data_IF_304084679802
#
_entry.id   IF_304084679802
#
_cell.length_a   1.000
_cell.length_b   1.000
_cell.length_c   1.000
_cell.angle_alpha   90.00
_cell.angle_beta   90.00
_cell.angle_gamma   90.00
#
_symmetry.space_group_name_H-M   'P 1'
#
loop_
_entity.id
_entity.type
_entity.pdbx_description
1 polymer ?
#
# COMPACT_ATOMS: atom_id res chain seq x y z
N UNK A 1 -5.73 20.54 6.94
CA UNK A 1 -6.42 19.28 7.72
C UNK A 1 -7.76 19.22 6.73
N UNK A 2 -8.32 20.16 6.27
CA UNK A 2 -9.02 19.92 5.17
C UNK A 2 -9.04 19.44 3.66
N UNK A 3 -8.40 19.75 3.63
CA UNK A 3 -8.11 19.33 1.92
C UNK A 3 -7.73 17.82 1.90
N UNK A 4 -7.63 16.64 3.04
CA UNK A 4 -7.17 15.39 3.03
C UNK A 4 -8.64 14.46 3.04
N UNK A 5 -9.42 15.36 3.99
CA UNK A 5 -11.06 14.44 4.01
C UNK A 5 -11.76 14.73 2.59
N UNK A 6 -11.53 15.81 1.81
CA UNK A 6 -11.98 16.02 0.60
C UNK A 6 -12.02 14.75 -0.30
N UNK A 7 -10.98 14.40 -0.59
CA UNK A 7 -10.19 13.62 -2.19
C UNK A 7 -10.78 12.15 -1.74
N UNK A 8 -10.96 11.57 -0.23
CA UNK A 8 -11.71 10.09 0.06
C UNK A 8 -12.93 10.28 -0.36
N UNK A 9 -13.73 11.24 -0.41
CA UNK A 9 -15.35 10.70 -0.15
C UNK A 9 -15.92 11.27 -1.42
N UNK A 10 -15.14 11.64 -2.40
CA UNK A 10 -15.69 11.75 -3.88
C UNK A 10 -15.99 10.43 -4.61
N UNK A 11 -15.00 9.02 -4.40
CA UNK A 11 -15.10 8.03 -5.12
C UNK A 11 -15.99 7.20 -4.46
N UNK A 12 -17.16 6.75 -3.88
CA UNK A 12 -17.64 6.22 -3.60
C UNK A 12 -19.79 6.36 -3.97
N UNK A 13 -20.01 6.18 -4.82
CA UNK A 13 -22.00 6.12 -4.87
C UNK A 13 -21.99 5.62 -6.28
N UNK A 14 -21.95 4.11 -6.64
CA UNK A 14 -22.88 3.56 -7.70
C UNK A 14 -23.25 2.00 -7.26
N UNK A 15 -24.16 1.62 -7.01
CA UNK A 15 -24.78 0.60 -6.80
C UNK A 15 -25.46 0.20 -7.85
N UNK A 16 -25.58 -0.93 -8.41
CA UNK A 16 -26.30 -1.24 -9.66
C UNK A 16 -27.60 -2.57 -8.90
N UNK A 17 -28.21 -1.85 -9.29
CA UNK A 17 -29.47 -2.73 -9.09
C UNK A 17 -29.49 -3.61 -9.84
N UNK A 18 -30.11 -4.72 -9.69
CA UNK A 18 -30.55 -6.23 -10.85
C UNK A 18 -31.87 -5.91 -11.58
N UNK A 19 -31.59 -5.80 -13.35
CA UNK A 19 -33.04 -5.83 -13.92
C UNK A 19 -33.00 -7.10 -14.87
N UNK A 20 -34.16 -7.85 -14.84
CA UNK A 20 -34.67 -8.90 -15.95
C UNK A 20 -34.59 -8.72 -17.19
N UNK A 21 -34.12 -10.07 -18.11
CA UNK A 21 -34.12 -10.25 -18.98
C UNK A 21 -35.18 -10.12 -20.33
N UNK A 22 -34.93 -9.76 -21.59
CA UNK A 22 -35.67 -9.99 -22.87
C UNK A 22 -35.04 -9.23 -24.27
N UNK A 23 -34.35 -10.46 -25.07
CA UNK A 23 -34.37 -10.14 -26.40
C UNK A 23 -33.99 -8.77 -26.92
N UNK A 24 -32.55 -9.37 -27.94
CA UNK A 24 -32.53 -9.05 -29.47
C UNK A 24 -32.29 -7.59 -30.32
N UNK A 25 -31.30 -7.40 -30.23
CA UNK A 25 -31.12 -6.47 -32.03
C UNK A 25 -29.60 -6.28 -32.23
N UNK A 26 -29.06 -6.65 -33.45
CA UNK A 26 -27.64 -6.57 -33.64
C UNK A 26 -27.30 -5.09 -34.08
N UNK A 27 -26.41 -4.96 -33.77
CA UNK A 27 -25.13 -3.17 -34.43
C UNK A 27 -25.79 -2.19 -35.00
N UNK A 28 -24.96 -0.77 -34.93
CA UNK A 28 -23.38 -1.10 -35.22
C UNK A 28 -22.82 -0.35 -34.06
N UNK A 29 -21.71 -0.66 -34.35
CA UNK A 29 -20.27 -0.57 -33.97
C UNK A 29 -19.90 1.56 -33.71
N UNK A 30 -19.47 1.49 -32.61
CA UNK A 30 -18.37 3.43 -32.53
C UNK A 30 -17.75 2.99 -31.81
N UNK A 31 -16.40 3.57 -32.44
CA UNK A 31 -15.42 2.72 -31.71
C UNK A 31 -15.03 4.48 -31.31
N UNK A 32 -14.59 4.50 -29.68
CA UNK A 32 -14.71 5.72 -28.78
C UNK A 32 -12.34 4.84 -28.16
N UNK A 33 -11.97 6.12 -28.97
CA UNK A 33 -10.69 6.13 -28.50
C UNK A 33 -9.92 6.48 -26.74
N UNK A 34 -9.67 5.12 -26.45
CA UNK A 34 -9.05 4.75 -24.98
C UNK A 34 -7.89 5.58 -25.19
N UNK A 35 -6.98 6.52 -24.01
CA UNK A 35 -6.01 6.53 -24.07
C UNK A 35 -5.40 5.72 -22.97
N UNK A 36 -4.22 4.68 -24.24
CA UNK A 36 -3.60 3.69 -23.16
C UNK A 36 -2.80 4.39 -21.63
N UNK A 37 -2.86 4.33 -20.74
CA UNK A 37 -1.96 4.78 -19.39
C UNK A 37 -1.37 3.14 -19.28
N UNK A 38 -0.77 2.99 -20.51
CA UNK A 38 0.44 1.97 -20.29
C UNK A 38 1.22 2.04 -18.93
N UNK A 39 0.67 1.46 -17.25
CA UNK A 39 1.58 1.43 -16.62
C UNK A 39 2.77 0.37 -16.87
N UNK A 40 3.92 0.55 -17.10
CA UNK A 40 4.83 -0.57 -17.42
C UNK A 40 4.95 -1.32 -16.49
N UNK A 41 4.24 -2.41 -16.48
CA UNK A 41 4.36 -3.23 -15.69
C UNK A 41 5.39 -4.61 -16.24
N UNK A 42 6.73 -4.01 -15.99
CA UNK A 42 7.80 -4.98 -16.42
C UNK A 42 7.75 -6.50 -16.23
N UNK A 43 7.23 -6.58 -17.60
CA UNK A 43 7.41 -8.26 -18.11
C UNK A 43 8.67 -8.27 -18.95
N UNK A 44 9.49 -9.49 -18.14
CA UNK A 44 11.13 -9.62 -18.11
C UNK A 44 11.22 -10.75 -18.60
N UNK A 45 11.68 -11.52 -20.15
CA UNK A 45 12.35 -12.90 -20.69
C UNK A 45 13.83 -11.89 -19.91
N UNK A 46 14.26 -13.60 -19.30
CA UNK A 46 15.59 -14.06 -18.95
C UNK A 46 16.07 -14.54 -19.79
N UNK A 47 17.28 -13.80 -20.48
CA UNK A 47 18.60 -14.62 -21.45
C UNK A 47 18.62 -15.69 -21.01
N UNK A 48 17.83 -16.66 -21.54
CA UNK A 48 18.41 -18.37 -21.55
C UNK A 48 19.96 -18.40 -21.89
N UNK A 49 21.16 -18.34 -20.54
CA UNK A 49 22.37 -18.79 -20.51
C UNK A 49 22.50 -19.96 -20.33
N UNK A 50 23.01 -20.75 -21.33
CA UNK A 50 23.54 -22.13 -21.64
C UNK A 50 24.77 -22.14 -19.93
N UNK A 51 24.86 -23.63 -19.89
CA UNK A 51 26.03 -23.98 -19.30
C UNK A 51 27.23 -23.65 -20.22
N UNK A 52 28.80 -23.35 -19.61
CA UNK A 52 29.76 -24.02 -19.69
C UNK A 52 30.39 -22.45 -18.95
N UNK A 53 31.72 -23.11 -18.26
CA UNK A 53 32.96 -22.50 -18.21
C UNK A 53 33.10 -21.63 -16.81
N UNK A 54 34.34 -21.96 -16.01
CA UNK A 54 34.71 -21.81 -14.73
C UNK A 54 35.53 -20.55 -15.58
N UNK A 55 35.11 -19.41 -14.59
CA UNK A 55 36.16 -18.25 -14.78
C UNK A 55 35.68 -16.76 -14.69
N UNK A 56 35.12 -16.63 -14.17
CA UNK A 56 35.45 -14.93 -13.22
C UNK A 56 34.25 -14.89 -12.32
N UNK A 57 34.92 -14.47 -11.14
CA UNK A 57 34.08 -14.09 -9.54
C UNK A 57 33.36 -12.98 -10.78
N UNK A 58 32.17 -13.08 -10.61
CA UNK A 58 31.88 -11.26 -11.15
C UNK A 58 31.41 -10.73 -10.10
N UNK A 59 31.70 -9.65 -10.23
CA UNK A 59 30.89 -8.09 -9.74
C UNK A 59 29.73 -8.60 -9.66
N UNK A 60 29.56 -8.29 -7.96
CA UNK A 60 28.26 -8.60 -7.21
C UNK A 60 27.07 -7.56 -8.09
N UNK A 61 26.07 -7.88 -8.27
CA UNK A 61 25.18 -7.01 -9.20
C UNK A 61 24.92 -6.02 -8.44
N UNK A 62 25.14 -4.65 -8.81
CA UNK A 62 25.26 -3.00 -8.03
C UNK A 62 23.66 -3.36 -7.18
N UNK A 63 22.43 -3.98 -7.33
CA UNK A 63 21.48 -3.90 -6.74
C UNK A 63 21.10 -4.90 -5.30
N UNK A 64 22.46 -5.23 -5.33
CA UNK A 64 22.25 -6.20 -3.89
C UNK A 64 23.07 -5.45 -2.64
N UNK A 65 24.11 -4.58 -3.64
CA UNK A 65 24.86 -2.92 -2.55
C UNK A 65 23.90 -1.90 -2.53
N UNK A 66 22.42 -2.04 -2.86
CA UNK A 66 22.08 -0.39 -3.18
C UNK A 66 21.75 -0.27 -1.69
N UNK A 67 22.07 1.37 -1.67
CA UNK A 67 21.20 1.77 0.01
C UNK A 67 20.10 2.00 0.12
N UNK A 68 19.46 0.94 0.38
CA UNK A 68 17.83 1.29 0.51
C UNK A 68 17.20 1.76 1.77
N UNK A 69 17.83 1.77 2.79
CA UNK A 69 17.27 2.01 3.97
C UNK A 69 16.83 3.64 4.47
N UNK A 70 15.84 3.65 4.63
CA UNK A 70 15.66 5.30 4.85
C UNK A 70 16.23 5.71 6.35
N UNK A 71 16.34 4.77 7.38
CA UNK A 71 16.63 5.57 8.26
C UNK A 71 18.75 5.42 8.14
N UNK A 72 19.26 4.19 7.25
CA UNK A 72 20.91 5.06 6.55
C UNK A 72 21.14 6.45 6.39
N UNK A 73 21.67 7.04 7.73
CA UNK A 73 22.05 8.11 7.70
C UNK A 73 23.39 8.91 6.93
N UNK A 74 24.16 7.59 6.28
CA UNK A 74 25.69 8.08 6.22
C UNK A 74 25.39 8.72 5.34
N UNK A 75 25.10 9.16 4.10
CA UNK A 75 24.93 10.03 3.27
C UNK A 75 24.18 11.53 3.47
N UNK A 76 23.32 11.40 4.34
CA UNK A 76 22.65 12.87 4.54
C UNK A 76 23.34 13.41 5.41
N UNK A 77 24.21 13.08 6.30
CA UNK A 77 25.13 13.72 7.10
C UNK A 77 26.01 14.03 6.83
N UNK A 78 26.46 14.24 5.02
CA UNK A 78 27.56 14.45 4.69
C UNK A 78 27.48 15.72 3.61
N UNK A 79 26.35 16.09 3.17
CA UNK A 79 25.90 16.93 2.61
C UNK A 79 24.40 17.71 2.89
N UNK A 80 23.63 18.44 2.66
CA UNK A 80 22.47 19.27 2.95
C UNK A 80 21.52 18.64 1.87
N UNK A 81 20.99 18.88 1.36
CA UNK A 81 19.99 19.12 0.15
C UNK A 81 20.04 20.46 -0.35
N UNK A 82 20.36 20.57 -1.68
CA UNK A 82 19.59 22.19 -2.26
C UNK A 82 18.59 22.46 -2.59
N UNK A 83 18.34 23.37 -2.47
CA UNK A 83 17.58 24.52 -2.58
C UNK A 83 16.55 23.77 -3.75
N UNK A 84 16.74 23.53 -5.17
CA UNK A 84 16.40 22.82 -6.24
C UNK A 84 15.97 21.45 -6.02
N UNK A 85 16.70 20.56 -5.03
CA UNK A 85 16.48 19.15 -4.56
C UNK A 85 14.81 19.52 -3.52
N UNK A 86 14.88 20.22 -2.78
CA UNK A 86 14.12 20.74 -1.95
C UNK A 86 12.88 20.99 -2.44
N UNK A 87 12.93 22.01 -3.94
CA UNK A 87 11.57 22.32 -4.68
C UNK A 87 11.47 21.06 -5.11
N UNK A 88 11.98 20.12 -6.11
CA UNK A 88 11.93 18.98 -6.35
C UNK A 88 10.68 18.47 -5.75
N UNK A 89 10.92 17.82 -4.21
CA UNK A 89 10.56 17.25 -3.15
C UNK A 89 8.70 17.83 -3.35
N UNK A 90 8.72 19.33 -2.79
CA UNK A 90 7.72 19.70 -2.93
C UNK A 90 6.84 19.52 -4.17
N UNK A 91 7.29 19.97 -5.23
CA UNK A 91 6.57 19.59 -6.59
C UNK A 91 5.81 18.24 -6.54
N UNK A 92 6.85 16.87 -5.96
CA UNK A 92 6.37 15.51 -6.13
C UNK A 92 4.72 15.62 -5.20
N UNK A 93 5.73 16.25 -4.02
CA UNK A 93 4.24 16.31 -3.34
C UNK A 93 2.62 16.46 -3.32
N UNK A 94 2.85 18.17 -3.97
CA UNK A 94 2.34 18.62 -4.70
C UNK A 94 1.06 18.12 -5.64
N UNK A 95 2.14 17.77 -6.36
CA UNK A 95 1.82 16.60 -7.68
C UNK A 95 0.29 15.50 -7.07
N UNK A 96 0.91 15.11 -6.27
CA UNK A 96 -0.10 13.91 -5.83
C UNK A 96 -1.20 14.24 -4.80
N UNK A 97 -0.96 15.63 -4.23
CA UNK A 97 -1.93 16.35 -3.44
C UNK A 97 -3.12 17.14 -4.45
N UNK A 98 -2.74 16.95 -6.36
CA UNK A 98 -3.80 18.02 -6.77
C UNK A 98 -4.30 16.59 -7.83
N UNK A 99 -3.86 15.23 -7.99
CA UNK A 99 -4.39 14.35 -8.17
C UNK A 99 -3.88 12.87 -7.41
N UNK A 100 -4.36 12.92 -6.71
CA UNK A 100 -4.24 12.22 -5.69
C UNK A 100 -4.62 10.46 -6.11
N UNK A 101 -3.75 9.00 -6.40
CA UNK A 101 -4.06 7.70 -6.71
C UNK A 101 -4.54 7.33 -6.09
N UNK A 102 -5.99 6.72 -6.76
CA UNK A 102 -6.60 6.08 -6.00
C UNK A 102 -5.61 4.64 -4.80
N UNK A 103 -6.30 5.02 -3.66
CA UNK A 103 -5.75 4.61 -1.98
C UNK A 103 -4.47 4.56 -1.45
N UNK A 104 -4.05 5.87 -2.42
CA UNK A 104 -2.49 6.22 -2.15
C UNK A 104 -2.98 7.86 -1.03
N UNK A 105 -2.28 7.40 -0.15
CA UNK A 105 -1.88 9.29 0.80
C UNK A 105 -0.84 9.20 1.60
N UNK A 106 0.00 10.52 0.83
CA UNK A 106 1.04 10.65 1.60
C UNK A 106 1.33 12.47 2.30
N UNK A 107 2.17 12.15 3.74
CA UNK A 107 2.43 12.30 4.49
C UNK A 107 3.56 13.02 4.77
N UNK A 108 4.44 14.42 4.32
CA UNK A 108 5.63 14.77 4.43
C UNK A 108 6.00 15.01 6.30
N UNK A 109 7.22 13.98 6.67
CA UNK A 109 7.70 14.60 8.13
C UNK A 109 7.41 15.95 8.09
N UNK A 110 6.80 16.38 9.41
CA UNK A 110 7.11 18.15 9.65
C UNK A 110 8.21 18.53 10.01
N UNK A 111 9.50 18.03 10.42
CA UNK A 111 10.64 18.60 10.95
C UNK A 111 11.39 17.94 9.47
N UNK A 112 11.41 17.35 9.07
CA UNK A 112 12.34 16.72 7.75
C UNK A 112 11.37 16.18 6.55
N UNK A 113 11.16 17.63 5.52
CA UNK A 113 10.93 17.52 4.12
C UNK A 113 11.36 16.31 3.59
N UNK A 114 12.61 15.56 3.44
CA UNK A 114 13.20 14.70 2.83
C UNK A 114 12.63 13.25 3.07
N UNK A 115 11.84 13.58 4.53
CA UNK A 115 11.01 12.05 4.97
C UNK A 115 10.06 11.85 4.91
N UNK A 116 9.25 11.25 3.89
CA UNK A 116 7.71 11.42 3.87
C UNK A 116 6.99 10.04 4.51
N UNK A 117 5.89 9.79 4.84
CA UNK A 117 4.67 8.51 5.41
C UNK A 117 4.14 8.49 4.16
N UNK A 118 4.12 7.24 3.39
CA UNK A 118 3.15 6.74 2.74
C UNK A 118 2.15 6.02 3.18
N UNK A 119 0.80 5.85 3.27
CA UNK A 119 0.11 5.02 3.04
C UNK A 119 -1.07 4.57 1.79
N UNK A 120 -0.46 3.68 1.83
CA UNK A 120 -1.39 2.55 0.47
C UNK A 120 -2.18 1.52 0.71
N UNK A 121 -3.47 1.78 -0.15
CA UNK A 121 -4.66 1.17 0.53
C UNK A 121 -4.13 -0.50 -0.74
N UNK A 122 -4.18 -1.92 -0.03
CA UNK A 122 -4.20 -3.12 -1.48
C UNK A 122 -5.47 -2.79 -1.83
N UNK A 123 -4.67 -3.30 -3.39
CA UNK A 123 -5.75 -3.13 -4.65
C UNK A 123 -7.22 -4.12 -4.11
N UNK A 124 -7.76 -3.91 -4.98
CA UNK A 124 -8.83 -4.78 -5.27
C UNK A 124 -8.55 -5.90 -6.04
N UNK A 125 -9.34 -7.24 -5.66
CA UNK A 125 -9.04 -8.68 -6.21
C UNK A 125 -7.99 -8.70 -6.18
N UNK A 126 -7.23 -8.67 -4.99
CA UNK A 126 -5.60 -8.94 -4.74
C UNK A 126 -5.85 -9.84 -3.16
N UNK A 127 -4.81 -10.53 -2.90
CA UNK A 127 -4.74 -11.05 -1.73
C UNK A 127 -4.29 -9.98 -0.55
N UNK A 128 -3.98 -8.70 -1.02
CA UNK A 128 -3.69 -7.14 -0.63
C UNK A 128 -5.24 -6.75 -0.24
N UNK A 129 -6.22 -7.23 -0.68
CA UNK A 129 -7.60 -6.15 -0.49
C UNK A 129 -7.94 -5.67 0.33
N UNK A 130 -7.46 -3.78 0.84
CA UNK A 130 -8.12 -3.49 1.69
C UNK A 130 -7.16 -3.41 2.81
N UNK A 131 -6.15 -3.60 2.72
CA UNK A 131 -5.27 -3.63 3.67
C UNK A 131 -4.19 -2.33 3.93
N UNK A 132 -3.66 -2.20 4.81
CA UNK A 132 -3.13 -0.71 5.15
C UNK A 132 -1.58 -0.77 5.31
N UNK A 133 -0.82 -0.39 3.88
CA UNK A 133 0.55 -0.87 3.60
C UNK A 133 1.29 0.65 3.78
N UNK A 134 1.49 0.89 5.14
CA UNK A 134 2.52 2.08 5.24
C UNK A 134 3.88 1.88 5.24
N UNK A 135 4.85 3.04 4.35
CA UNK A 135 5.90 3.27 3.96
C UNK A 135 6.51 4.64 4.38
N UNK A 136 8.18 3.84 4.77
CA UNK A 136 8.40 5.06 4.74
C UNK A 136 9.43 5.78 3.84
N UNK A 137 9.46 6.75 3.56
CA UNK A 137 10.55 7.35 2.31
C UNK A 137 11.46 8.83 2.78
N UNK A 138 12.81 8.38 2.30
CA UNK A 138 13.48 9.02 2.36
C UNK A 138 14.24 9.80 1.28
N UNK A 139 14.24 11.07 0.97
CA UNK A 139 14.86 11.55 -0.36
C UNK A 139 16.52 12.13 0.13
N UNK A 140 17.49 11.41 -1.01
CA UNK A 140 18.98 11.77 -1.07
C UNK A 140 18.66 13.45 -1.22
N UNK A 141 20.16 13.67 -0.46
CA UNK A 141 20.31 14.63 -0.67
C UNK A 141 20.63 15.42 -2.04
N UNK A 142 21.12 14.94 -3.03
CA UNK A 142 21.06 14.84 -4.75
C UNK A 142 19.39 14.52 -5.47
N UNK A 143 18.24 13.79 -4.60
CA UNK A 143 17.47 14.20 -5.18
C UNK A 143 16.75 15.10 -6.51
N UNK A 144 16.35 15.63 -7.75
CA UNK A 144 16.01 13.80 -8.26
C UNK A 144 17.36 12.78 -9.29
N UNK A 145 18.53 13.42 -8.85
CA UNK A 145 19.37 12.81 -9.25
C UNK A 145 20.00 10.95 -8.98
N UNK A 146 19.57 10.59 -7.58
CA UNK A 146 19.63 9.55 -6.98
C UNK A 146 18.14 9.32 -6.52
N UNK A 147 17.81 7.84 -6.54
CA UNK A 147 16.31 7.48 -6.53
C UNK A 147 16.02 7.93 -4.68
N UNK A 148 15.05 8.18 -4.39
CA UNK A 148 14.27 7.90 -2.46
C UNK A 148 14.41 6.85 -1.84
N UNK A 149 14.89 6.53 -0.96
CA UNK A 149 15.18 5.40 -0.31
C UNK A 149 13.72 4.92 0.50
N UNK A 150 13.10 3.31 0.06
CA UNK A 150 11.64 2.93 0.82
C UNK A 150 11.78 1.64 1.93
N UNK A 151 11.35 1.81 2.39
CA UNK A 151 11.12 1.00 3.26
C UNK A 151 9.31 0.19 3.93
N UNK A 152 9.06 -0.60 3.72
CA UNK A 152 7.93 -1.51 3.98
C UNK A 152 8.06 -1.05 5.87
N UNK A 153 6.74 -0.85 6.55
CA UNK A 153 6.91 -0.51 7.95
C UNK A 153 6.14 -1.41 8.11
N UNK A 154 4.96 -1.96 7.61
CA UNK A 154 3.86 -2.94 7.90
C UNK A 154 4.10 -4.21 7.72
N UNK A 155 5.47 -4.82 8.31
CA UNK A 155 6.02 -6.44 8.50
C UNK A 155 5.69 -7.02 9.32
N UNK A 156 4.43 -6.64 10.68
CA UNK A 156 4.65 -7.20 11.71
C UNK A 156 5.61 -7.15 12.50
N UNK A 157 6.82 -6.36 12.62
CA UNK A 157 7.89 -5.99 13.35
C UNK A 157 8.83 -7.54 12.30
N UNK A 158 8.91 -7.73 11.49
CA UNK A 158 9.80 -8.41 10.83
C UNK A 158 9.44 -9.80 10.78
N UNK A 159 8.29 -10.30 11.02
CA UNK A 159 7.54 -11.42 10.70
C UNK A 159 7.25 -11.57 9.05
N UNK A 160 6.86 -10.95 8.59
CA UNK A 160 5.73 -11.07 7.40
C UNK A 160 6.83 -10.76 6.13
N UNK A 161 7.23 -11.72 5.74
CA UNK A 161 7.10 -11.18 4.01
C UNK A 161 5.97 -10.87 3.43
N UNK A 162 5.73 -9.91 3.13
CA UNK A 162 4.34 -9.54 1.93
C UNK A 162 4.32 -10.25 0.68
N UNK A 163 5.63 -9.88 -0.16
CA UNK A 163 5.55 -9.88 -1.51
C UNK A 163 6.72 -10.45 -2.38
N UNK A 164 7.22 -11.57 -2.70
CA UNK A 164 8.26 -11.77 -3.02
C UNK A 164 9.61 -10.48 -3.46
N UNK A 165 9.07 -8.87 -3.53
CA UNK A 165 9.14 -8.11 -3.58
C UNK A 165 9.31 -7.12 -2.42
N UNK A 166 8.30 -7.60 -1.45
CA UNK A 166 8.19 -6.76 -0.03
C UNK A 166 8.65 -7.85 1.30
N UNK A 167 9.99 -7.60 1.84
CA UNK A 167 10.55 -8.42 2.39
C UNK A 167 10.11 -7.90 3.99
N UNK A 168 10.28 -8.67 4.50
CA UNK A 168 10.54 -9.24 6.34
C UNK A 168 10.87 -7.47 7.01
N UNK A 169 12.22 -7.56 6.34
CA UNK A 169 12.95 -6.48 7.09
C UNK A 169 12.68 -4.97 6.64
N UNK A 170 11.62 -5.16 5.73
CA UNK A 170 10.74 -3.76 4.97
C UNK A 170 11.55 -3.27 3.88
N UNK A 171 13.01 -4.25 2.94
CA UNK A 171 12.93 -4.14 2.03
C UNK A 171 12.22 -3.93 0.94
N UNK A 172 12.12 -2.98 0.01
CA UNK A 172 11.22 -3.02 -1.24
C UNK A 172 12.37 -3.19 -2.40
N UNK A 173 11.61 -4.18 -3.23
CA UNK A 173 12.78 -4.73 -4.15
C UNK A 173 11.63 -3.80 -5.69
N UNK A 174 12.68 -2.63 -6.45
CA UNK A 174 12.03 -2.48 -7.64
C UNK A 174 13.45 -1.91 -8.00
N UNK A 175 13.23 -1.88 -9.46
CA UNK A 175 14.42 -1.81 -10.38
C UNK A 175 14.62 0.02 -10.53
N UNK A 176 13.84 0.76 -10.82
CA UNK A 176 13.46 2.10 -10.30
C UNK A 176 14.29 2.80 -8.93
N UNK A 177 14.52 1.89 -8.23
CA UNK A 177 14.67 2.02 -6.34
C UNK A 177 16.63 1.77 -6.40
N UNK A 178 16.82 0.98 -7.57
CA UNK A 178 18.09 0.32 -7.63
C UNK A 178 17.97 -1.36 -6.91
N UNK A 179 17.02 -1.67 -6.47
CA UNK A 179 17.35 -3.20 -5.30
C UNK A 179 16.53 -3.90 -6.21
N UNK A 180 16.26 -3.77 -7.75
CA UNK A 180 15.62 -4.93 -8.22
C UNK A 180 16.89 -4.65 -9.73
N UNK A 181 16.70 -5.98 -10.18
CA UNK A 181 16.89 -5.84 -11.94
C UNK A 181 16.03 -5.71 -12.94
N UNK A 182 16.26 -4.60 -14.05
CA UNK A 182 15.11 -3.74 -14.60
C UNK A 182 15.91 -2.42 -15.27
N UNK A 183 14.54 -1.48 -15.57
CA UNK A 183 14.91 -0.22 -16.11
C UNK A 183 15.11 0.33 -14.91
N UNK A 184 16.60 1.41 -15.16
CA UNK A 184 17.43 2.14 -13.87
C UNK A 184 16.14 2.94 -13.53
N UNK A 185 16.39 3.70 -12.19
CA UNK A 185 16.19 5.07 -11.66
C UNK A 185 16.58 6.47 -13.07
N UNK A 186 15.73 6.88 -12.84
CA UNK A 186 15.85 8.18 -14.36
C UNK A 186 15.01 9.47 -13.22
N UNK A 187 15.80 10.08 -13.28
CA UNK A 187 15.16 12.01 -13.03
C UNK A 187 13.87 12.57 -13.05
N UNK A 188 13.37 11.53 -15.08
CA UNK A 188 11.99 12.12 -14.79
C UNK A 188 10.92 10.77 -14.21
N UNK A 189 11.68 9.86 -13.39
CA UNK A 189 10.65 9.42 -12.23
C UNK A 189 10.25 10.39 -10.97
N UNK A 190 9.00 9.87 -10.55
CA UNK A 190 8.91 11.08 -9.83
C UNK A 190 8.29 9.94 -7.92
N UNK A 191 8.34 11.10 -7.12
CA UNK A 191 7.75 9.74 -6.02
C UNK A 191 6.08 9.57 -6.38
N UNK A 192 5.02 9.80 -7.07
CA UNK A 192 4.17 9.03 -7.39
C UNK A 192 4.60 7.99 -8.01
N UNK A 193 5.35 7.88 -9.00
CA UNK A 193 5.48 7.06 -10.18
C UNK A 193 6.19 5.74 -9.04
N UNK A 194 6.99 6.05 -8.11
CA UNK A 194 7.36 4.91 -7.31
C UNK A 194 6.51 4.67 -6.33
N UNK A 195 5.65 5.02 -6.11
CA UNK A 195 4.36 4.66 -4.75
C UNK A 195 3.63 3.48 -6.13
N UNK A 196 3.40 4.24 -7.09
CA UNK A 196 2.36 3.13 -7.81
C UNK A 196 2.84 2.41 -8.43
N UNK A 197 3.96 2.13 -8.81
CA UNK A 197 4.98 1.15 -8.83
C UNK A 197 4.70 0.06 -7.81
N UNK A 198 4.99 0.22 -6.66
CA UNK A 198 4.90 -0.26 -5.11
C UNK A 198 3.74 -1.24 -5.11
N UNK A 199 2.56 -0.38 -5.30
CA UNK A 199 0.89 -1.11 -5.36
C UNK A 199 1.03 -2.36 -6.31
N UNK A 200 1.90 -1.72 -7.80
CA UNK A 200 1.17 -2.35 -9.03
C UNK A 200 2.25 -4.20 -8.73
N UNK A 201 3.26 -4.13 -7.57
CA UNK A 201 3.80 -5.51 -6.96
C UNK A 201 2.61 -6.08 -6.41
N UNK A 202 1.55 -5.61 -5.62
CA UNK A 202 0.61 -6.04 -5.15
C UNK A 202 -0.61 -6.27 -6.03
N UNK A 203 -0.50 -7.40 -6.77
CA UNK A 203 -1.35 -8.01 -7.99
C UNK A 203 -1.90 -9.27 -7.46
N UNK A 204 -2.67 -9.59 -8.12
CA UNK A 204 -3.88 -10.91 -7.60
C UNK A 204 -2.95 -11.98 -7.44
N UNK A 205 -1.60 -12.09 -8.11
CA UNK A 205 -1.06 -13.44 -8.21
C UNK A 205 0.53 -13.03 -7.83
N UNK A 206 0.85 -12.37 -6.73
CA UNK A 206 2.39 -12.15 -6.06
C UNK A 206 3.59 -13.83 -6.39
N UNK A 207 2.82 -14.62 -6.33
CA UNK A 207 3.61 -15.69 -6.35
C UNK A 207 4.28 -15.58 -7.41
N UNK A 208 4.22 -15.13 -8.42
CA UNK A 208 4.85 -15.02 -10.04
C UNK A 208 5.61 -13.98 -10.14
N UNK A 209 5.32 -12.92 -9.14
CA UNK A 209 6.54 -12.02 -8.41
C UNK A 209 8.01 -12.24 -8.44
N UNK A 210 8.37 -13.98 -7.94
CA UNK A 210 9.27 -14.21 -7.84
C UNK A 210 10.11 -14.29 -8.80
N UNK A 211 12.07 -14.31 -9.58
CA UNK A 211 12.29 -15.03 -10.71
C UNK A 211 12.12 -16.10 -10.56
N UNK A 212 12.07 -16.97 -11.68
CA UNK A 212 11.73 -17.92 -12.44
C UNK A 212 10.94 -18.95 -11.91
N UNK A 213 9.76 -18.24 -11.27
CA UNK A 213 8.39 -18.95 -10.89
C UNK A 213 7.07 -18.34 -11.78
N UNK A 214 7.29 -18.10 -13.00
CA UNK A 214 5.93 -17.75 -14.17
C UNK A 214 5.52 -19.05 -14.19
N UNK A 215 6.25 -19.96 -14.18
CA UNK A 215 5.13 -21.64 -13.89
C UNK A 215 4.95 -21.95 -12.53
N UNK A 216 4.02 -22.65 -11.56
CA UNK A 216 4.05 -23.19 -10.62
C UNK A 216 4.73 -23.96 -10.34
N UNK A 217 5.72 -24.54 -9.30
CA UNK A 217 5.96 -26.01 -9.05
C UNK A 217 5.25 -26.73 -8.73
N UNK A 218 4.22 -26.73 -8.01
CA UNK A 218 3.22 -27.68 -7.51
C UNK A 218 1.86 -26.85 -8.28
N UNK A 219 0.93 -27.45 -8.58
CA UNK A 219 -0.16 -27.20 -9.17
C UNK A 219 -1.14 -26.17 -7.63
N UNK A 220 -1.43 -25.52 -7.51
CA UNK A 220 -1.76 -24.88 -6.50
C UNK A 220 -1.24 -23.90 -5.61
N UNK A 221 0.48 -23.87 -5.74
CA UNK A 221 1.32 -23.12 -5.55
C UNK A 221 0.64 -21.61 -4.99
N UNK A 222 0.45 -21.03 -6.30
CA UNK A 222 0.09 -19.45 -6.65
C UNK A 222 -1.22 -19.61 -5.36
N UNK A 223 -2.39 -20.57 -6.05
CA UNK A 223 -3.54 -20.06 -4.67
C UNK A 223 -3.31 -20.05 -3.23
N UNK A 224 -2.14 -20.74 -3.13
CA UNK A 224 -1.78 -21.45 -1.63
C UNK A 224 -0.85 -19.67 -1.02
N UNK A 225 -0.49 -19.93 -1.76
CA UNK A 225 0.02 -18.24 -1.61
C UNK A 225 -0.32 -17.34 -1.17
N UNK A 226 -1.71 -17.19 -2.41
CA UNK A 226 -2.59 -15.97 -2.02
C UNK A 226 -3.38 -16.43 -0.57
N UNK A 227 -3.78 -17.64 -0.16
CA UNK A 227 -4.54 -17.49 1.21
C UNK A 227 -3.55 -17.46 1.98
N UNK A 228 -2.24 -17.67 2.16
CA UNK A 228 -0.93 -16.93 3.32
C UNK A 228 -1.22 -15.34 3.29
N UNK A 229 -1.29 -14.82 2.03
CA UNK A 229 -0.52 -13.12 2.21
C UNK A 229 -1.96 -12.62 2.47
N UNK A 230 -3.32 -13.10 1.74
CA UNK A 230 -5.00 -13.00 2.34
C UNK A 230 -4.96 -13.05 4.17
N UNK A 231 -4.35 -14.10 4.28
CA UNK A 231 -4.29 -14.66 6.20
C UNK A 231 -3.48 -12.82 6.87
N UNK A 232 -2.37 -12.82 6.39
CA UNK A 232 -1.29 -12.02 6.63
C UNK A 232 -1.88 -10.15 6.16
N UNK A 233 -2.33 -9.66 5.19
CA UNK A 233 -3.15 -8.82 5.15
C UNK A 233 -3.76 -8.31 6.25
N UNK A 234 -4.74 -9.38 6.48
CA UNK A 234 -6.12 -9.10 7.23
C UNK A 234 -5.43 -8.95 9.06
N UNK A 235 -4.27 -9.74 8.95
CA UNK A 235 -4.09 -10.17 10.99
C UNK A 235 -2.72 -8.75 10.84
N UNK A 236 -2.24 -8.20 9.37
CA UNK A 236 -0.99 -7.57 10.08
C UNK A 236 -1.65 -5.95 9.13
N UNK A 237 -1.70 -5.90 8.31
CA UNK A 237 -2.23 -5.03 7.51
C UNK A 237 -3.43 -4.34 7.87
N UNK A 238 -4.15 -4.86 8.37
CA UNK A 238 -5.38 -4.50 8.88
C UNK A 238 -5.92 -4.48 10.57
N UNK A 239 -5.70 -5.40 11.27
CA UNK A 239 -5.78 -5.10 12.84
C UNK A 239 -4.43 -5.13 12.98
N UNK A 240 -3.72 -5.43 12.93
CA UNK A 240 -2.50 -4.93 13.78
C UNK A 240 -2.14 -3.16 13.56
N UNK A 241 -2.60 -2.59 12.28
CA UNK A 241 -2.40 -1.38 12.05
C UNK A 241 -3.54 -0.70 12.73
N UNK A 242 -4.23 -0.87 12.68
CA UNK A 242 -5.57 -0.56 13.68
C UNK A 242 -5.46 -0.77 14.99
N UNK A 243 -5.04 -1.26 15.57
CA UNK A 243 -4.63 -1.72 16.97
C UNK A 243 -3.99 -0.68 17.51
N UNK A 244 -2.85 -0.12 16.24
CA UNK A 244 -1.56 0.31 16.43
C UNK A 244 -0.68 0.00 16.82
N UNK A 245 0.00 -1.66 16.50
CA UNK A 245 1.12 -2.00 16.94
C UNK A 245 1.72 -1.52 16.42
N UNK A 246 1.82 -0.92 15.27
CA UNK A 246 2.69 -0.24 14.29
C UNK A 246 2.64 1.00 14.29
N UNK A 247 3.97 1.81 14.76
CA UNK A 247 3.63 3.59 14.85
C UNK A 247 3.63 4.04 13.24
N UNK A 248 2.41 4.56 13.23
CA UNK A 248 2.37 5.69 11.90
C UNK A 248 1.63 6.78 12.70
N UNK A 249 2.21 7.69 11.81
CA UNK A 249 1.90 9.40 12.18
C UNK A 249 -0.07 9.48 12.42
N UNK A 250 -0.51 9.75 13.45
CA UNK A 250 -1.65 10.41 13.91
C UNK A 250 -2.71 10.66 12.86
N UNK A 251 -2.11 11.54 11.65
CA UNK A 251 -3.07 11.98 10.44
C UNK A 251 -3.85 10.58 9.54
N UNK A 252 -2.71 9.62 9.15
CA UNK A 252 -2.46 8.62 8.74
C UNK A 252 -3.36 7.42 9.22
N UNK A 253 -2.79 7.75 10.28
CA UNK A 253 -4.15 6.75 11.37
C UNK A 253 -5.76 7.56 11.21
N UNK A 254 -6.20 8.26 10.90
CA UNK A 254 -7.29 8.85 10.56
C UNK A 254 -7.54 8.20 9.46
N UNK A 255 -6.95 8.62 8.34
CA UNK A 255 -7.31 8.18 6.81
C UNK A 255 -7.86 6.48 7.12
N UNK A 256 -6.87 6.00 7.33
CA UNK A 256 -6.84 4.33 7.74
C UNK A 256 -8.30 4.20 8.69
N UNK A 257 -8.50 4.50 9.71
CA UNK A 257 -9.50 4.25 10.95
C UNK A 257 -10.86 4.68 10.02
N UNK A 258 -10.72 5.57 9.32
CA UNK A 258 -12.02 6.05 8.25
C UNK A 258 -12.42 5.26 7.44
N UNK A 259 -11.49 4.73 6.88
CA UNK A 259 -11.40 4.16 5.31
C UNK A 259 -12.07 2.29 5.81
N UNK A 260 -11.53 2.30 7.09
CA UNK A 260 -12.04 0.49 7.27
C UNK A 260 -13.62 0.06 7.62
N UNK A 261 -14.33 0.52 7.90
CA UNK A 261 -15.74 0.74 7.72
C UNK A 261 -16.29 0.27 6.01
N UNK A 262 -15.15 0.59 5.25
CA UNK A 262 -16.12 0.56 3.94
C UNK A 262 -15.66 -0.73 3.43
N UNK A 263 -14.40 -1.27 4.03
CA UNK A 263 -14.06 -2.47 3.80
C UNK A 263 -14.41 -3.60 4.69
N UNK A 264 -15.04 -3.09 5.81
CA UNK A 264 -15.43 -4.10 6.95
C UNK A 264 -16.19 -5.45 6.25
N UNK A 265 -17.40 -5.21 6.21
CA UNK A 265 -17.84 -6.56 5.47
C UNK A 265 -17.41 -7.55 4.82
N UNK A 266 -16.39 -6.99 3.77
CA UNK A 266 -15.32 -7.77 2.96
C UNK A 266 -14.78 -8.34 3.74
N UNK A 267 -13.78 -8.09 4.57
CA UNK A 267 -13.27 -8.72 6.10
C UNK A 267 -13.52 -9.89 6.50
N UNK A 268 -14.77 -9.67 7.06
CA UNK A 268 -15.68 -10.66 7.41
C UNK A 268 -15.91 -11.76 6.96
N UNK A 269 -16.18 -11.32 5.62
CA UNK A 269 -16.82 -12.76 4.38
C UNK A 269 -15.60 -13.32 3.75
N UNK A 270 -14.40 -13.06 3.86
CA UNK A 270 -12.95 -13.48 3.84
C UNK A 270 -12.71 -14.52 5.05
N UNK A 271 -12.75 -14.20 5.98
CA UNK A 271 -12.64 -15.09 7.52
C UNK A 271 -13.60 -15.64 7.50
N UNK A 272 -14.67 -15.62 7.06
CA UNK A 272 -15.85 -17.07 6.93
C UNK A 272 -15.35 -17.75 5.68
N UNK A 273 -15.11 -17.53 4.65
CA UNK A 273 -15.04 -17.99 3.27
C UNK A 273 -13.64 -18.81 3.48
N UNK A 274 -12.55 -18.63 4.22
CA UNK A 274 -11.12 -19.17 4.72
C UNK A 274 -11.05 -19.68 5.61
N UNK A 275 -12.20 -19.94 6.95
CA UNK A 275 -12.05 -20.09 8.09
C UNK A 275 -12.06 -21.87 7.94
N UNK A 276 -11.89 -22.56 7.08
CA UNK A 276 -11.84 -24.11 6.78
C UNK A 276 -10.12 -24.31 6.65
N UNK A 277 -9.56 -23.77 6.68
CA UNK A 277 -8.36 -23.40 7.26
C UNK A 277 -7.26 -23.46 8.09
N UNK A 278 -8.23 -22.89 9.20
CA UNK A 278 -7.82 -22.64 10.13
C UNK A 278 -7.15 -24.05 11.06
N UNK A 279 -6.29 -23.64 12.01
CA UNK A 279 -4.91 -24.29 12.47
C UNK A 279 -3.86 -25.56 11.57
N UNK A 280 -4.40 -25.23 10.26
CA UNK A 280 -3.23 -25.88 9.54
C UNK A 280 -2.33 -24.41 9.10
N UNK A 281 -1.06 -25.48 8.93
CA UNK A 281 0.70 -24.67 8.34
C UNK A 281 0.08 -23.97 7.00
N UNK A 282 0.62 -22.72 7.42
CA UNK A 282 0.91 -22.02 6.17
C UNK A 282 2.58 -22.19 5.43
N UNK A 283 2.77 -23.39 5.02
CA UNK A 283 3.50 -24.04 3.99
C UNK A 283 4.01 -23.35 3.14
N UNK A 284 4.33 -22.50 3.20
CA UNK A 284 4.91 -21.18 2.19
C UNK A 284 5.67 -21.52 1.31
N UNK A 285 5.76 -21.53 -0.29
CA UNK A 285 6.27 -22.42 -1.33
C UNK A 285 7.39 -21.44 -1.43
N UNK A 286 7.93 -20.72 -0.97
CA UNK A 286 9.16 -19.84 -1.00
C UNK A 286 10.13 -20.48 0.57
N UNK A 287 9.77 -21.49 0.97
CA UNK A 287 10.21 -22.18 2.44
C UNK A 287 9.91 -21.37 3.98
N UNK A 288 9.44 -19.78 3.39
CA UNK A 288 9.68 -18.91 4.71
C UNK A 288 8.64 -19.57 6.32
N UNK A 289 9.28 -19.62 6.71
CA UNK A 289 8.30 -19.85 8.37
C UNK A 289 7.37 -19.22 8.58
N UNK A 290 6.19 -19.49 8.56
CA UNK A 290 4.98 -19.00 9.32
C UNK A 290 3.93 -19.56 9.86
N UNK A 291 3.16 -18.59 10.67
CA UNK A 291 2.21 -18.85 11.87
C UNK A 291 1.44 -20.19 11.07
N UNK A 292 0.57 -20.99 11.96
CA UNK A 292 -0.98 -21.55 11.36
C UNK A 292 -2.02 -20.52 11.33
N UNK A 293 -2.70 -20.87 10.46
CA UNK A 293 -3.89 -20.23 9.65
C UNK A 293 -5.23 -19.65 11.03
N UNK A 294 -5.75 -18.87 11.56
CA UNK A 294 -6.41 -18.53 12.30
C UNK A 294 -6.94 -17.24 12.11
N UNK A 295 -8.19 -17.60 11.03
CA UNK A 295 -8.86 -16.68 10.59
C UNK A 295 -10.07 -16.35 11.27
N UNK A 296 -10.74 -17.34 12.41
CA UNK A 296 -11.53 -16.97 13.41
C UNK A 296 -10.84 -16.00 14.14
N UNK A 297 -9.63 -15.99 14.99
CA UNK A 297 -8.94 -15.22 15.22
C UNK A 297 -9.30 -13.50 14.86
N UNK A 298 -8.73 -13.78 13.66
CA UNK A 298 -9.09 -12.35 13.08
C UNK A 298 -10.46 -11.52 12.69
N UNK A 299 -11.70 -12.57 12.75
CA UNK A 299 -12.75 -12.06 12.36
C UNK A 299 -13.10 -11.62 13.64
N UNK A 300 -12.52 -11.98 14.71
CA UNK A 300 -12.73 -11.84 16.32
C UNK A 300 -12.09 -10.06 16.70
N UNK A 301 -10.97 -10.21 16.19
CA UNK A 301 -10.31 -8.41 16.27
C UNK A 301 -11.48 -7.66 15.55
N UNK A 302 -11.56 -8.45 14.12
CA UNK A 302 -12.14 -7.53 13.36
C UNK A 302 -13.49 -6.55 13.96
N UNK A 303 -14.24 -7.68 14.60
CA UNK A 303 -15.67 -7.33 15.11
C UNK A 303 -15.18 -5.94 16.36
N UNK A 304 -14.19 -6.70 16.92
CA UNK A 304 -13.87 -5.88 18.56
C UNK A 304 -13.47 -4.27 17.79
N UNK A 305 -12.84 -4.20 16.69
CA UNK A 305 -11.92 -3.14 15.95
C UNK A 305 -13.19 -2.25 15.76
N UNK A 306 -14.31 -2.80 14.77
CA UNK A 306 -15.56 -2.46 14.45
C UNK A 306 -16.66 -1.70 15.72
N UNK A 307 -16.51 -2.22 16.60
CA UNK A 307 -17.28 -1.91 17.77
C UNK A 307 -16.38 -0.56 18.26
N UNK A 308 -15.31 -0.59 18.42
CA UNK A 308 -14.28 0.59 18.87
C UNK A 308 -14.69 1.57 18.18
N UNK A 309 -14.61 1.69 16.75
CA UNK A 309 -14.32 2.45 16.04
C UNK A 309 -15.64 3.21 15.87
N UNK A 310 -16.86 2.49 15.95
CA UNK A 310 -18.11 2.88 16.33
C UNK A 310 -18.63 3.72 17.17
N UNK A 311 -18.10 3.54 18.19
CA UNK A 311 -18.28 3.95 19.54
C UNK A 311 -17.48 5.18 19.79
N UNK A 312 -16.20 5.38 19.10
CA UNK A 312 -15.89 6.94 18.90
C UNK A 312 -16.14 7.81 18.32
N UNK A 313 -17.28 7.36 16.67
CA UNK A 313 -17.62 7.78 16.00
C UNK A 313 -19.15 8.64 16.88
N UNK A 314 -19.67 7.74 17.18
CA UNK A 314 -20.86 8.27 18.53
C UNK A 314 -20.47 9.50 19.73
N UNK A 315 -19.29 9.18 20.08
CA UNK A 315 -18.53 10.54 20.85
C UNK A 315 -18.35 11.60 20.34
N UNK A 316 -17.91 11.39 18.96
CA UNK A 316 -17.52 13.18 18.16
C UNK A 316 -18.83 13.43 17.95
N UNK A 317 -19.64 12.91 17.25
CA UNK A 317 -21.09 13.43 17.24
C UNK A 317 -21.69 13.86 17.93
N UNK A 318 -21.55 13.34 19.33
CA UNK A 318 -22.26 14.17 20.53
C UNK A 318 -21.45 15.36 20.84
N UNK A 319 -20.35 15.52 20.82
CA UNK A 319 -19.34 16.63 21.16
C UNK A 319 -19.46 18.16 20.33
N UNK A 320 -19.82 17.59 18.81
CA UNK A 320 -20.09 18.57 17.73
C UNK A 320 -21.78 19.16 18.05
N UNK A 321 -22.72 18.14 18.02
CA UNK A 321 -23.47 18.57 18.51
C UNK A 321 -24.19 19.46 19.62
N UNK A 322 -23.46 19.17 20.60
CA UNK A 322 -23.53 19.72 22.26
C UNK A 322 -22.35 21.31 21.96
N UNK A 323 -21.20 21.67 20.91
CA UNK A 323 -20.86 22.68 20.93
C UNK A 323 -21.63 23.30 19.65
N UNK A 324 -22.69 22.71 18.97
CA UNK A 324 -23.37 23.79 17.78
C UNK A 324 -24.68 24.37 18.62
N UNK A 325 -24.92 23.67 19.78
CA UNK A 325 -26.18 24.19 20.37
C UNK A 325 -25.47 25.31 21.58
N UNK A 326 -24.50 25.24 21.76
CA UNK A 326 -23.76 26.29 22.98
C UNK A 326 -23.00 27.58 21.92
N UNK A 327 -23.24 27.63 20.72
CA UNK A 327 -23.42 28.35 19.69
C UNK A 327 -24.29 29.27 19.36
N UNK A 328 -25.57 28.64 18.88
CA UNK A 328 -26.45 29.04 18.85
C UNK A 328 -27.28 30.27 19.86
N UNK A 329 -26.70 29.72 21.45
CA UNK A 329 -27.17 30.45 22.89
C UNK A 329 -26.47 31.64 22.73
N UNK A 330 -25.33 31.38 22.19
CA UNK A 330 -24.28 32.56 22.58
C UNK A 330 -24.87 33.58 21.53
N UNK A 331 -25.37 33.47 20.58
CA UNK A 331 -25.97 34.23 19.16
C UNK A 331 -27.48 34.55 19.86
N UNK A 332 -28.04 33.86 20.59
CA UNK A 332 -29.25 34.39 20.91
C UNK A 332 -29.17 35.38 22.35
N UNK A 333 -28.36 35.75 23.21
CA UNK A 333 -28.02 36.25 23.98
C UNK A 333 -27.22 37.93 23.86
N UNK A 334 -26.86 37.72 22.54
CA UNK A 334 -25.90 39.19 22.07
C UNK A 334 -27.19 40.23 21.58
N UNK A 335 -28.36 39.53 21.10
CA UNK A 335 -29.32 40.68 20.02
C UNK A 335 -30.21 41.51 21.10
N UNK A 336 -30.08 41.77 22.43
CA UNK A 336 -30.68 42.27 23.46
C UNK A 336 -29.58 43.16 24.21
N UNK A 337 -29.21 44.47 23.03
CA UNK A 337 -28.80 45.54 24.14
C UNK A 337 -28.78 46.70 22.98
#
# INVERSE_FOLDING_TARGET
MSYVKSAYLTSSSSTPQPSTSTEGHVSPKTESAGGDSSVIVANFELLEGGSDGAGNLGAVPDFLNAKWDPDDLTDTEVTPPSPACIRRIKNDILAIYSDPPPGLCVMPDPNNITKIHALLTGPFDTPYEGGFFYFLIRFPADYPISPPRVRLMTTGNGTVRFNPNLYKNGKVCLSILGTWAGPSWSPAQTLSTVLISIQSLMNEKPYHNEPGFKHERTSGDSKHYNDIIQHETLRVAVCDMIEGNIRIPDTLRAVMESSFPDYYKYYIQVCENLQYLDGIDMNDPFGDTRPKFDFRSQARRLKVIRARLDNNTMETDSEEEEAEDDEDRDKEEGNDS
#
